data_IF_804712677436
#
_entry.id   IF_804712677436
#
_cell.length_a   1.000
_cell.length_b   1.000
_cell.length_c   1.000
_cell.angle_alpha   90.00
_cell.angle_beta   90.00
_cell.angle_gamma   90.00
#
_symmetry.space_group_name_H-M   'P 1'
#
loop_
_entity.id
_entity.type
_entity.pdbx_description
1 polymer ?
#
# COMPACT_ATOMS: atom_id res chain seq x y z
N UNK A 1 -23.60 -2.41 18.92
CA UNK A 1 -22.77 -2.54 18.21
C UNK A 1 -23.82 -1.96 16.90
N UNK A 2 -23.76 -0.79 16.42
CA UNK A 2 -24.85 -0.41 15.23
C UNK A 2 -24.45 -0.43 13.94
N UNK A 3 -23.86 -1.84 12.94
CA UNK A 3 -23.98 -1.85 11.92
C UNK A 3 -24.28 -1.00 10.82
N UNK A 4 -23.81 -0.39 10.79
CA UNK A 4 -23.88 0.76 9.57
C UNK A 4 -23.11 0.53 8.10
N UNK A 5 -24.29 0.06 7.04
CA UNK A 5 -23.97 -0.39 5.61
C UNK A 5 -22.93 0.92 4.86
N UNK A 6 -23.96 2.16 5.17
CA UNK A 6 -23.39 3.22 4.76
C UNK A 6 -21.79 3.73 5.03
N UNK A 7 -21.53 3.68 6.62
CA UNK A 7 -20.37 3.70 7.21
C UNK A 7 -19.33 2.98 6.26
N UNK A 8 -19.82 1.39 6.64
CA UNK A 8 -18.81 0.36 6.21
C UNK A 8 -18.33 0.40 4.59
N UNK A 9 -19.41 0.74 3.49
CA UNK A 9 -19.30 1.07 2.10
C UNK A 9 -18.59 2.48 2.37
N UNK A 10 -18.64 3.57 2.68
CA UNK A 10 -17.76 4.84 2.70
C UNK A 10 -16.12 4.74 2.79
N UNK A 11 -16.10 4.37 4.54
CA UNK A 11 -15.08 3.71 4.85
C UNK A 11 -13.78 2.91 3.93
N UNK A 12 -14.91 1.71 3.63
CA UNK A 12 -14.56 0.74 2.90
C UNK A 12 -13.49 1.80 1.20
N UNK A 13 -14.69 2.31 0.72
CA UNK A 13 -14.20 3.39 -0.57
C UNK A 13 -13.14 3.86 -0.46
N UNK A 14 -12.97 4.80 0.74
CA UNK A 14 -11.88 5.49 1.13
C UNK A 14 -10.88 4.75 1.29
N UNK A 15 -10.85 3.80 1.92
CA UNK A 15 -9.20 2.68 1.77
C UNK A 15 -9.29 2.25 0.84
N UNK A 16 -10.01 1.91 -0.02
CA UNK A 16 -9.50 1.10 -1.25
C UNK A 16 -8.97 2.27 -2.03
N UNK A 17 -9.04 3.42 -1.88
CA UNK A 17 -9.06 4.75 -3.05
C UNK A 17 -7.81 4.83 -2.66
N UNK A 18 -6.98 5.10 -1.19
CA UNK A 18 -5.46 5.13 -0.55
C UNK A 18 -4.92 3.94 -0.64
N UNK A 19 -5.16 3.09 -0.26
CA UNK A 19 -4.26 1.57 -0.88
C UNK A 19 -3.98 1.41 -2.12
N UNK A 20 -4.79 1.61 -2.75
CA UNK A 20 -4.21 1.67 -4.52
C UNK A 20 -3.84 0.80 -5.08
N UNK A 21 -4.34 -0.76 -4.54
CA UNK A 21 -3.77 -2.32 -4.77
C UNK A 21 -3.80 -2.03 -6.37
N UNK A 22 -4.68 -1.85 -6.85
CA UNK A 22 -4.67 -1.88 -9.05
C UNK A 22 -3.64 -1.17 -9.17
N UNK A 23 -3.08 -0.06 -8.79
CA UNK A 23 -2.27 1.03 -9.03
C UNK A 23 -0.97 0.13 -8.81
N UNK A 24 -1.29 -0.78 -7.54
CA UNK A 24 0.49 -1.15 -7.23
C UNK A 24 0.60 -2.44 -7.96
N UNK A 25 -0.03 -2.74 -9.17
CA UNK A 25 0.05 -4.23 -9.92
C UNK A 25 1.11 -4.37 -10.59
N UNK A 26 1.63 -3.21 -11.21
CA UNK A 26 2.81 -3.29 -12.02
C UNK A 26 3.93 -3.32 -10.79
N UNK A 27 3.89 -2.65 -9.64
CA UNK A 27 5.07 -2.83 -8.62
C UNK A 27 4.94 -4.65 -8.27
N UNK A 28 3.74 -5.23 -8.25
CA UNK A 28 3.58 -6.69 -7.58
C UNK A 28 4.37 -7.28 -8.88
N UNK A 29 4.40 -7.21 -9.57
CA UNK A 29 4.87 -7.97 -11.00
C UNK A 29 6.27 -7.85 -10.88
N UNK A 30 6.78 -6.43 -10.90
CA UNK A 30 8.30 -5.99 -10.44
C UNK A 30 8.75 -6.91 -9.30
N UNK A 31 8.07 -6.94 -8.34
CA UNK A 31 8.55 -7.71 -6.87
C UNK A 31 8.74 -9.02 -7.14
N UNK A 32 7.59 -9.65 -8.27
CA UNK A 32 7.77 -11.13 -8.46
C UNK A 32 8.96 -11.32 -9.48
N UNK A 33 9.11 -10.39 -10.37
CA UNK A 33 10.44 -10.63 -11.59
C UNK A 33 11.49 -10.30 -10.65
N UNK A 34 11.56 -10.09 -9.53
CA UNK A 34 13.09 -9.81 -8.96
C UNK A 34 13.36 -10.58 -7.93
N UNK A 35 12.31 -11.29 -7.01
CA UNK A 35 12.32 -12.08 -5.98
C UNK A 35 11.81 -13.30 -6.06
N UNK A 36 11.03 -13.36 -6.96
CA UNK A 36 10.69 -14.98 -7.43
C UNK A 36 8.73 -14.76 -7.14
N UNK A 37 8.44 -16.00 -6.18
CA UNK A 37 7.01 -16.13 -5.60
C UNK A 37 6.51 -15.27 -4.95
N UNK A 38 5.57 -14.21 -4.81
CA UNK A 38 4.96 -13.59 -4.19
C UNK A 38 4.15 -14.05 -3.32
N UNK A 39 4.31 -14.51 -2.05
CA UNK A 39 3.10 -15.00 -0.34
C UNK A 39 2.19 -14.13 -0.46
N UNK A 40 1.25 -14.21 -1.22
CA UNK A 40 -0.01 -13.03 -0.59
C UNK A 40 -0.73 -13.15 -0.06
N UNK A 41 -0.79 -14.64 1.02
CA UNK A 41 -1.17 -15.16 1.91
C UNK A 41 -0.34 -14.00 3.30
N UNK A 42 0.67 -14.34 3.12
CA UNK A 42 1.94 -13.72 3.76
C UNK A 42 1.78 -11.84 3.87
N UNK A 43 1.81 -11.38 2.54
CA UNK A 43 1.67 -10.05 2.46
C UNK A 43 0.15 -9.54 3.34
N UNK A 44 -0.75 -9.93 3.02
CA UNK A 44 -2.17 -9.76 3.14
C UNK A 44 -2.15 -9.72 4.88
N UNK A 45 -1.82 -10.98 5.57
CA UNK A 45 -1.97 -11.08 6.87
C UNK A 45 -1.06 -9.85 7.46
N UNK A 46 0.49 -9.82 7.14
CA UNK A 46 1.22 -8.90 7.30
C UNK A 46 0.49 -7.32 7.31
N UNK A 47 0.21 -7.11 6.32
CA UNK A 47 -0.98 -6.00 5.94
C UNK A 47 -2.16 -5.53 7.16
N UNK A 48 -2.62 -6.62 6.99
CA UNK A 48 -4.07 -6.37 7.48
C UNK A 48 -3.51 -6.58 9.34
N UNK A 49 -2.23 -6.96 9.97
CA UNK A 49 -1.63 -6.54 11.25
C UNK A 49 -1.24 -5.50 11.26
N UNK A 50 -0.19 -4.43 10.38
CA UNK A 50 -0.03 -3.55 10.36
C UNK A 50 -1.31 -2.26 10.23
N UNK A 51 -2.14 -2.61 9.40
CA UNK A 51 -3.03 -1.74 9.22
C UNK A 51 -4.02 -1.83 10.80
N UNK A 52 -4.32 -2.75 11.48
CA UNK A 52 -5.30 -3.11 12.20
C UNK A 52 -4.09 -2.27 14.05
N UNK A 53 -2.88 -2.54 13.63
CA UNK A 53 -2.32 -2.32 14.83
C UNK A 53 -2.05 -0.69 14.71
N UNK A 54 -1.90 0.15 13.57
CA UNK A 54 -1.94 1.71 13.51
C UNK A 54 -3.06 1.80 13.73
N UNK A 55 -4.74 1.24 13.20
CA UNK A 55 -5.61 1.78 13.42
C UNK A 55 -6.19 1.82 15.55
N UNK A 56 -5.59 0.96 16.07
CA UNK A 56 -5.73 1.42 17.49
C UNK A 56 -4.36 1.99 17.91
N UNK A 57 -3.08 1.96 17.72
CA UNK A 57 -1.97 2.58 18.29
C UNK A 57 -0.98 3.62 17.48
N UNK A 58 -1.51 3.89 16.60
CA UNK A 58 -1.16 4.59 15.57
C UNK A 58 -0.40 6.14 16.47
N UNK A 59 -1.94 6.46 16.83
CA UNK A 59 -1.40 8.18 17.30
C UNK A 59 -0.69 8.20 18.46
N UNK A 60 -0.84 6.95 19.25
CA UNK A 60 0.05 6.95 20.63
C UNK A 60 1.54 6.58 20.08
N UNK A 61 1.42 5.72 18.60
CA UNK A 61 3.00 5.60 18.37
C UNK A 61 3.63 6.24 17.95
N UNK A 62 2.89 7.79 17.10
CA UNK A 62 3.28 8.56 16.40
C UNK A 62 3.98 9.73 17.72
N UNK A 63 3.30 9.85 18.52
CA UNK A 63 3.20 10.39 19.63
C UNK A 63 4.62 10.58 20.41
N UNK A 64 4.29 9.17 20.89
CA UNK A 64 5.59 8.56 21.43
C UNK A 64 7.28 8.42 20.94
N UNK A 65 6.99 8.45 19.80
CA UNK A 65 8.21 8.52 18.79
C UNK A 65 8.22 10.24 18.60
N UNK A 66 7.79 10.93 19.23
CA UNK A 66 7.68 12.61 18.79
C UNK A 66 7.07 13.28 17.29
N UNK A 67 6.82 11.98 16.38
CA UNK A 67 6.56 12.39 15.34
C UNK A 67 5.01 12.55 14.91
N UNK A 68 4.93 13.49 13.99
CA UNK A 68 3.10 14.22 13.75
C UNK A 68 3.01 13.32 12.48
N UNK A 69 1.49 13.64 12.21
CA UNK A 69 1.05 12.45 11.23
C UNK A 69 1.14 12.86 9.95
N UNK A 70 1.35 14.31 9.63
CA UNK A 70 1.84 14.87 8.57
C UNK A 70 2.88 14.66 8.37
N UNK A 71 4.20 14.82 9.12
CA UNK A 71 5.61 14.31 9.07
C UNK A 71 5.51 12.84 8.55
N UNK A 72 5.15 12.21 9.14
CA UNK A 72 4.84 10.51 8.73
C UNK A 72 4.27 10.25 7.47
N UNK A 73 3.29 11.12 7.14
CA UNK A 73 2.73 11.03 5.70
C UNK A 73 3.88 11.54 4.44
N UNK A 74 4.52 12.14 4.98
CA UNK A 74 5.69 13.03 3.83
C UNK A 74 6.55 12.06 3.59
N UNK A 75 7.48 11.36 4.90
CA UNK A 75 8.11 10.19 4.78
C UNK A 75 7.31 9.37 3.81
N UNK A 76 6.58 8.62 4.20
CA UNK A 76 5.64 8.01 3.23
C UNK A 76 5.53 7.97 1.63
N UNK A 77 5.51 9.21 1.53
CA UNK A 77 5.19 10.01 0.22
C UNK A 77 6.35 10.15 -0.77
N UNK A 78 7.41 10.57 0.14
CA UNK A 78 8.61 10.19 -0.13
C UNK A 78 9.09 9.08 -1.03
N UNK A 79 8.98 7.66 0.19
CA UNK A 79 9.12 6.15 -0.53
C UNK A 79 8.00 5.86 -1.19
N UNK A 80 6.96 6.23 -1.77
CA UNK A 80 5.93 6.09 -3.27
C UNK A 80 7.10 6.84 -4.11
N UNK A 81 6.94 8.36 -3.64
CA UNK A 81 7.53 8.96 -4.98
C UNK A 81 9.40 8.15 -5.47
N UNK A 82 9.91 7.64 -4.88
CA UNK A 82 11.31 6.98 -4.76
C UNK A 82 10.70 5.68 -6.02
N UNK A 83 9.95 4.99 -5.32
CA UNK A 83 9.22 4.14 -5.92
C UNK A 83 8.53 4.23 -7.24
N UNK A 84 7.82 4.86 -7.84
CA UNK A 84 7.67 5.60 -9.29
C UNK A 84 8.51 6.10 -10.06
N UNK A 85 9.92 7.18 -9.44
CA UNK A 85 11.10 7.00 -10.20
C UNK A 85 11.73 5.70 -10.33
N UNK A 86 12.26 4.64 -9.85
CA UNK A 86 12.60 3.68 -9.98
C UNK A 86 11.44 2.92 -11.76
N UNK A 87 10.27 3.24 -10.92
CA UNK A 87 9.38 2.76 -11.95
C UNK A 87 9.67 3.18 -13.63
N UNK A 88 9.78 4.16 -13.74
CA UNK A 88 9.52 5.12 -14.68
C UNK A 88 11.22 5.03 -15.57
N UNK A 89 12.00 5.25 -14.43
CA UNK A 89 13.03 5.48 -15.39
C UNK A 89 13.73 3.90 -15.72
N UNK A 90 13.11 2.84 -14.90
CA UNK A 90 13.96 1.36 -15.52
C UNK A 90 15.22 1.07 -14.75
N UNK A 91 15.39 2.31 -13.75
CA UNK A 91 16.79 1.82 -12.55
C UNK A 91 16.05 1.11 -11.50
N UNK A 92 16.78 0.26 -11.20
CA UNK A 92 16.69 0.11 -9.71
C UNK A 92 17.66 0.64 -8.63
N UNK A 93 16.61 1.60 -7.58
CA UNK A 93 17.11 2.77 -6.64
C UNK A 93 16.97 2.12 -5.74
N UNK A 94 16.47 0.98 -5.17
CA UNK A 94 16.40 -0.11 -4.35
C UNK A 94 17.48 -1.21 -4.83
N UNK A 95 18.57 -1.41 -4.34
CA UNK A 95 18.65 -2.15 -4.90
C UNK A 95 18.53 -3.71 -3.98
N UNK A 96 18.31 -4.25 -4.34
CA UNK A 96 17.52 -6.15 -3.77
C UNK A 96 19.31 -6.33 -3.35
N UNK A 97 19.80 -6.70 -2.08
CA UNK A 97 20.70 -7.37 -1.81
C UNK A 97 20.05 -8.28 -2.23
N UNK A 98 21.23 -9.52 -3.14
CA UNK A 98 20.94 -10.74 -3.54
C UNK A 98 21.02 -11.41 -1.95
N UNK A 99 19.81 -11.67 -1.09
CA UNK A 99 20.24 -12.35 0.12
C UNK A 99 18.89 -14.07 -0.93
N UNK A 100 20.22 -14.63 -0.27
CA UNK A 100 19.69 -16.17 -0.17
C UNK A 100 18.11 -16.45 -0.69
N UNK A 101 18.40 -17.56 -1.47
CA UNK A 101 16.62 -18.12 -1.89
C UNK A 101 16.27 -18.43 -0.42
N UNK A 102 14.89 -18.20 0.01
CA UNK A 102 14.18 -18.82 1.44
C UNK A 102 13.68 -17.85 2.12
N UNK A 103 13.54 -16.48 2.15
CA UNK A 103 12.43 -16.02 2.95
C UNK A 103 12.17 -14.25 2.58
N UNK A 104 11.18 -13.91 2.70
CA UNK A 104 10.42 -12.68 3.09
C UNK A 104 10.79 -11.54 2.30
N UNK A 105 11.31 -11.46 1.31
CA UNK A 105 12.14 -10.22 0.84
C UNK A 105 10.96 -9.10 0.21
N UNK A 106 9.92 -9.94 -0.20
CA UNK A 106 8.93 -9.57 -1.16
C UNK A 106 7.74 -9.30 -0.44
N UNK A 107 7.82 -9.43 0.78
CA UNK A 107 6.20 -9.20 2.00
C UNK A 107 6.40 -8.24 2.21
N UNK A 108 7.74 -7.56 2.63
CA UNK A 108 8.55 -5.75 3.25
C UNK A 108 7.53 -4.81 2.27
N UNK A 109 8.10 -4.90 1.09
CA UNK A 109 8.00 -3.77 0.25
C UNK A 109 6.37 -3.83 -0.04
N UNK A 110 5.50 -4.71 0.17
CA UNK A 110 4.28 -5.18 -0.63
C UNK A 110 3.41 -4.18 0.62
N UNK A 111 3.85 -5.10 2.01
CA UNK A 111 3.30 -4.92 3.33
C UNK A 111 3.17 -3.59 3.61
N UNK A 112 4.55 -3.04 3.84
CA UNK A 112 5.18 -1.93 4.18
C UNK A 112 5.99 -1.35 3.16
N UNK A 113 5.72 -0.03 2.19
CA UNK A 113 4.92 1.08 2.45
C UNK A 113 4.22 1.16 1.38
N UNK A 114 3.07 0.08 0.57
CA UNK A 114 2.81 -0.16 -0.56
C UNK A 114 1.10 -0.04 0.13
N UNK A 115 1.05 -1.00 0.13
CA UNK A 115 -0.26 -1.81 1.05
C UNK A 115 -0.57 -0.90 2.73
N UNK A 116 0.35 -1.29 3.49
CA UNK A 116 -0.17 -0.36 4.83
C UNK A 116 1.01 0.98 5.37
N UNK A 117 1.00 1.62 3.95
CA UNK A 117 1.75 2.77 4.28
C UNK A 117 1.11 3.82 5.27
N UNK A 118 2.30 5.18 4.77
CA UNK A 118 1.91 6.31 5.74
C UNK A 118 -0.15 7.07 5.35
N UNK A 119 0.17 6.79 3.82
CA UNK A 119 -1.31 7.14 3.76
C UNK A 119 -2.65 6.34 4.41
N UNK A 120 -2.03 4.82 4.40
CA UNK A 120 -3.21 4.16 5.11
C UNK A 120 -3.50 4.58 6.16
N UNK A 121 -2.06 4.89 7.06
CA UNK A 121 -2.15 4.81 8.47
C UNK A 121 -2.81 6.05 8.57
N UNK A 122 -2.60 7.54 8.07
CA UNK A 122 -2.82 8.67 8.50
C UNK A 122 -4.87 8.36 8.09
N UNK A 123 -4.84 7.64 7.52
CA UNK A 123 -6.71 7.85 7.10
C UNK A 123 -7.14 6.86 7.63
N UNK A 124 -6.58 5.45 8.06
CA UNK A 124 -7.71 4.80 9.43
C UNK A 124 -7.82 5.87 10.82
N UNK A 125 -6.68 6.53 11.04
CA UNK A 125 -6.17 7.50 11.93
C UNK A 125 -7.63 8.24 11.86
N UNK A 126 -7.37 9.21 10.69
CA UNK A 126 -8.56 10.30 10.18
C UNK A 126 -10.07 9.50 10.29
N UNK A 127 -10.34 8.19 9.77
CA UNK A 127 -11.65 7.74 10.03
C UNK A 127 -12.18 7.57 11.32
N UNK A 128 -11.14 6.78 11.80
CA UNK A 128 -11.33 6.82 13.44
C UNK A 128 -12.35 7.91 14.17
N UNK A 129 -12.24 9.18 13.77
CA UNK A 129 -13.24 10.29 14.40
C UNK A 129 -14.39 10.59 13.65
N UNK A 130 -14.25 10.06 12.26
CA UNK A 130 -15.52 9.80 11.56
C UNK A 130 -16.50 8.76 11.74
N UNK A 131 -16.22 7.70 11.72
CA UNK A 131 -16.95 6.59 11.35
C UNK A 131 -16.97 5.70 12.93
N UNK A 132 -18.14 5.01 13.28
CA UNK A 132 -17.30 3.31 14.15
C UNK A 132 -16.64 2.31 14.12
N UNK A 133 -15.73 2.50 15.05
CA UNK A 133 -14.61 1.75 15.28
C UNK A 133 -15.19 0.19 14.55
N UNK A 134 -16.63 -0.78 14.71
CA UNK A 134 -16.38 -1.68 14.42
C UNK A 134 -16.99 -1.52 12.40
N UNK A 135 -17.34 -0.25 12.04
CA UNK A 135 -17.78 0.07 10.70
C UNK A 135 -16.11 -0.11 10.16
N UNK A 136 -15.49 0.42 10.35
CA UNK A 136 -13.68 0.86 10.20
C UNK A 136 -13.56 -0.96 9.97
N UNK A 137 -13.68 -1.43 11.39
CA UNK A 137 -12.73 -2.88 11.07
C UNK A 137 -13.30 -3.95 10.07
N UNK A 138 -14.40 -3.83 9.42
CA UNK A 138 -15.25 -4.45 8.88
C UNK A 138 -14.88 -4.17 7.61
N UNK A 139 -14.42 -2.81 7.17
CA UNK A 139 -14.13 -2.39 6.20
C UNK A 139 -12.20 -2.43 5.70
N UNK A 140 -11.65 -2.60 6.72
CA UNK A 140 -10.30 -3.37 6.98
C UNK A 140 -10.15 -4.83 6.53
N UNK A 141 -11.04 -5.60 6.63
CA UNK A 141 -11.37 -6.55 6.35
C UNK A 141 -11.71 -6.86 4.80
N UNK A 142 -12.97 -6.25 4.65
CA UNK A 142 -13.19 -6.24 3.09
C UNK A 142 -11.98 -5.49 2.34
N UNK A 143 -11.00 -5.14 2.27
CA UNK A 143 -10.07 -4.02 1.35
C UNK A 143 -9.21 -4.90 1.69
N UNK A 144 -8.71 -6.46 2.97
CA UNK A 144 -7.57 -7.56 2.86
C UNK A 144 -7.93 -8.58 1.75
N UNK A 145 -9.34 -8.84 1.50
CA UNK A 145 -9.90 -9.74 0.70
C UNK A 145 -9.81 -9.41 -0.69
N UNK A 146 -9.79 -7.87 -1.09
CA UNK A 146 -9.68 -7.35 -2.08
C UNK A 146 -7.93 -7.53 -2.51
N UNK A 147 -7.83 -7.53 -1.34
CA UNK A 147 -5.63 -7.16 -1.75
C UNK A 147 -5.59 -8.62 -1.99
N UNK A 148 -5.69 -9.61 -1.38
CA UNK A 148 -5.39 -11.06 -1.11
C UNK A 148 -5.85 -11.03 -2.92
N UNK A 149 -6.88 -11.45 -3.06
CA UNK A 149 -7.53 -11.65 -4.77
C UNK A 149 -6.67 -10.41 -5.60
N UNK A 150 -6.17 -9.75 -5.43
CA UNK A 150 -5.44 -8.84 -6.81
C UNK A 150 -3.85 -9.46 -6.25
N UNK A 151 -3.16 -9.64 -5.32
CA UNK A 151 -1.87 -10.19 -5.29
C UNK A 151 -1.83 -11.41 -6.12
N UNK A 152 -2.76 -12.60 -5.82
CA UNK A 152 -3.05 -13.93 -6.26
C UNK A 152 -3.36 -13.81 -7.99
N UNK A 153 -3.94 -12.73 -8.24
CA UNK A 153 -4.44 -12.87 -9.59
C UNK A 153 -3.19 -11.72 -10.65
N UNK A 154 -2.03 -11.39 -10.02
CA UNK A 154 -1.43 -10.93 -10.26
C UNK A 154 -0.37 -11.40 -11.36
N UNK A 155 -0.62 -13.05 -11.16
CA UNK A 155 -0.22 -14.00 -12.14
C UNK A 155 -0.81 -13.94 -13.81
N UNK A 156 -2.16 -14.10 -13.27
CA UNK A 156 -2.43 -14.18 -14.94
C UNK A 156 -2.36 -12.90 -15.46
N UNK A 157 -2.84 -11.56 -14.39
CA UNK A 157 -2.11 -10.41 -14.90
C UNK A 157 -0.97 -10.15 -16.01
N UNK A 158 -0.06 -10.63 -15.23
CA UNK A 158 1.12 -10.30 -15.82
C UNK A 158 0.90 -11.38 -17.59
N UNK A 159 0.71 -12.67 -17.50
CA UNK A 159 1.03 -13.43 -18.33
C UNK A 159 -0.19 -12.67 -19.56
N UNK A 160 -1.23 -12.37 -19.43
CA UNK A 160 -2.31 -11.49 -20.45
C UNK A 160 -1.31 -10.17 -20.71
N UNK A 161 -0.58 -9.91 -20.11
CA UNK A 161 -0.19 -8.99 -20.50
C UNK A 161 1.40 -9.01 -21.19
N UNK A 162 2.09 -9.83 -20.70
CA UNK A 162 3.53 -10.30 -21.59
C UNK A 162 4.39 -8.61 -20.95
N UNK A 163 5.57 -9.02 -21.88
CA UNK A 163 6.85 -8.02 -21.09
C UNK A 163 6.66 -6.89 -21.48
N UNK A 164 5.97 -6.24 -22.93
CA UNK A 164 5.78 -5.53 -23.59
C UNK A 164 4.57 -4.80 -22.54
N UNK A 165 4.29 -5.36 -22.35
CA UNK A 165 2.46 -4.44 -21.78
C UNK A 165 2.69 -4.02 -20.36
N UNK A 166 3.70 -5.03 -19.77
CA UNK A 166 4.10 -5.01 -18.26
C UNK A 166 5.48 -3.62 -18.39
N UNK A 167 5.86 -3.28 -19.27
CA UNK A 167 6.84 -2.94 -19.50
C UNK A 167 6.24 -1.17 -19.46
N UNK A 168 5.51 -1.36 -20.12
CA UNK A 168 4.32 0.27 -20.34
C UNK A 168 3.75 0.33 -19.49
N UNK A 169 2.39 -0.41 -18.46
CA UNK A 169 1.84 -0.23 -17.53
C UNK A 169 3.03 0.38 -16.32
N UNK A 170 4.35 -0.63 -16.45
CA UNK A 170 5.22 -0.06 -15.15
C UNK A 170 5.75 1.44 -15.36
N UNK A 171 5.48 2.16 -16.39
CA UNK A 171 6.39 3.57 -16.56
C UNK A 171 4.94 4.47 -16.90
N UNK A 172 3.98 4.21 -16.81
CA UNK A 172 2.36 4.19 -16.78
C UNK A 172 2.20 4.62 -15.52
N UNK A 173 2.36 3.39 -14.72
CA UNK A 173 1.93 3.92 -13.15
C UNK A 173 3.27 4.33 -12.08
N UNK A 174 4.28 4.45 -12.90
CA UNK A 174 5.25 5.04 -12.28
C UNK A 174 5.29 6.54 -12.34
N UNK A 175 5.08 6.97 -13.05
CA UNK A 175 4.15 8.54 -13.40
C UNK A 175 3.21 8.98 -12.55
N UNK A 176 1.82 7.90 -12.28
CA UNK A 176 0.78 8.39 -11.39
C UNK A 176 1.31 8.16 -9.94
N UNK A 177 2.22 7.32 -9.44
CA UNK A 177 2.87 7.17 -8.33
C UNK A 177 3.78 8.88 -7.65
N UNK A 178 4.42 9.14 -9.15
CA UNK A 178 5.30 10.55 -8.48
C UNK A 178 3.85 11.28 -8.10
N UNK A 179 3.07 11.58 -9.18
CA UNK A 179 1.90 12.55 -9.25
C UNK A 179 1.01 12.23 -7.80
N UNK A 180 0.60 11.35 -7.31
CA UNK A 180 0.13 10.76 -5.62
C UNK A 180 1.06 11.67 -4.80
N UNK A 181 2.49 11.25 -4.80
CA UNK A 181 3.20 11.33 -4.16
C UNK A 181 3.74 12.98 -3.86
N UNK A 182 3.60 13.61 -4.82
CA UNK A 182 3.40 15.39 -4.79
C UNK A 182 2.20 15.64 -4.60
N UNK A 183 1.14 15.45 -4.63
CA UNK A 183 -0.13 15.42 -4.09
C UNK A 183 -0.10 15.45 -2.69
N UNK A 184 0.29 14.52 -2.00
CA UNK A 184 0.15 14.20 -0.70
C UNK A 184 1.11 15.55 -0.01
N UNK A 185 3.09 15.77 -0.38
CA UNK A 185 3.18 16.53 -0.08
C UNK A 185 2.83 18.23 0.07
N UNK A 186 1.94 18.10 -1.47
CA UNK A 186 1.16 19.53 -1.54
C UNK A 186 0.47 19.97 -0.32
N UNK A 187 -0.64 18.62 -0.48
CA UNK A 187 -1.45 18.64 0.82
C UNK A 187 -0.94 18.93 2.32
N UNK A 188 -0.28 18.35 2.68
CA UNK A 188 0.58 18.52 3.84
C UNK A 188 1.49 19.32 4.21
N UNK A 189 2.27 19.83 3.55
CA UNK A 189 2.73 21.10 3.24
C UNK A 189 2.03 22.54 3.81
N UNK A 190 0.78 22.88 3.16
CA UNK A 190 -0.15 23.73 2.83
C UNK A 190 -1.42 23.48 3.40
#
# INVERSE_FOLDING_TARGET
MKFDLKEILSSSLILFSVIDILGSIPIIIDLRKKNGNIHAEQATLVSGFLMVGFFYSGKLILRFLGVDTNSFAMAGALIIFLIGLEMTLGRNIFKSEELQEGSSHSIVPLAFPIIAGAGTMTTLISLKSQFEEENIMISIFINLIFIYIVLRSSVWIEQKLGNAGTQVLRKVFGVILIAIAIKIFKTRMF
#
